data_IF_377292890852
#
_entry.id   IF_377292890852
#
_cell.length_a   1.000
_cell.length_b   1.000
_cell.length_c   1.000
_cell.angle_alpha   90.00
_cell.angle_beta   90.00
_cell.angle_gamma   90.00
#
_symmetry.space_group_name_H-M   'P 1'
#
loop_
_entity.id
_entity.type
_entity.pdbx_description
1 polymer ?
#
# COMPACT_ATOMS: atom_id res chain seq x y z
N UNK A 1 -20.33 30.70 -24.32
CA UNK A 1 -19.21 30.77 -24.10
C UNK A 1 -18.88 29.89 -23.51
N UNK A 2 -19.03 28.22 -23.26
CA UNK A 2 -18.70 27.29 -22.33
C UNK A 2 -17.19 26.70 -21.89
N UNK A 3 -16.67 27.70 -21.09
CA UNK A 3 -15.47 27.38 -20.53
C UNK A 3 -14.94 25.93 -19.59
N UNK A 4 -15.61 24.98 -20.12
CA UNK A 4 -15.11 23.65 -19.59
C UNK A 4 -13.63 23.20 -20.22
N UNK A 5 -12.68 23.01 -19.02
CA UNK A 5 -11.71 22.85 -19.49
C UNK A 5 -11.21 21.74 -20.29
N UNK A 6 -10.66 21.48 -21.29
CA UNK A 6 -10.59 20.47 -22.04
C UNK A 6 -9.97 19.13 -21.05
N UNK A 7 -10.74 18.13 -21.18
CA UNK A 7 -10.34 16.92 -20.28
C UNK A 7 -8.87 16.31 -20.38
N UNK A 8 -7.90 16.67 -21.30
CA UNK A 8 -6.46 16.83 -21.42
C UNK A 8 -5.90 17.76 -19.85
N UNK A 9 -5.98 19.07 -20.12
CA UNK A 9 -5.66 20.14 -18.73
C UNK A 9 -6.19 19.93 -17.66
N UNK A 10 -7.42 19.59 -17.65
CA UNK A 10 -7.94 18.87 -15.77
C UNK A 10 -7.17 17.65 -15.32
N UNK A 11 -6.59 16.70 -16.68
CA UNK A 11 -5.70 16.13 -15.95
C UNK A 11 -4.43 16.02 -15.77
N UNK A 12 -3.64 16.49 -16.46
CA UNK A 12 -2.06 17.28 -16.33
C UNK A 12 -2.25 18.31 -15.17
N UNK A 13 -3.21 19.17 -14.86
CA UNK A 13 -3.25 20.11 -13.34
C UNK A 13 -3.38 18.79 -12.53
N UNK A 14 -4.64 17.99 -12.59
CA UNK A 14 -4.22 17.04 -11.22
C UNK A 14 -3.33 15.98 -11.19
N UNK A 15 -2.57 15.51 -11.69
CA UNK A 15 -1.27 14.86 -11.80
C UNK A 15 -0.17 15.68 -11.69
N UNK A 16 -0.14 16.71 -11.48
CA UNK A 16 1.05 17.69 -11.39
C UNK A 16 0.58 18.40 -9.77
N UNK A 17 -0.78 18.36 -9.22
CA UNK A 17 -0.86 18.82 -7.88
C UNK A 17 -0.84 17.74 -7.09
N UNK A 18 -1.58 16.41 -7.44
CA UNK A 18 -0.86 15.66 -6.80
C UNK A 18 0.36 14.75 -6.34
N UNK A 19 1.48 14.99 -7.73
CA UNK A 19 2.27 14.80 -7.27
C UNK A 19 3.10 15.88 -6.12
N UNK A 20 2.92 17.19 -6.34
CA UNK A 20 2.65 18.29 -5.18
C UNK A 20 2.62 18.35 -3.82
N UNK A 21 1.16 17.25 -3.83
CA UNK A 21 0.80 17.02 -2.34
C UNK A 21 1.63 15.48 -2.37
N UNK A 22 1.92 14.74 -3.22
CA UNK A 22 2.86 13.75 -2.18
C UNK A 22 4.12 13.80 -1.64
N UNK A 23 4.62 15.53 -2.62
CA UNK A 23 5.86 15.74 -2.06
C UNK A 23 5.90 16.16 -0.58
N UNK A 24 4.76 17.55 -0.47
CA UNK A 24 4.36 18.03 0.86
C UNK A 24 4.30 16.63 1.86
N UNK A 25 3.28 15.59 1.75
CA UNK A 25 2.96 14.64 2.55
C UNK A 25 4.69 14.17 3.17
N UNK A 26 5.25 13.81 1.95
CA UNK A 26 6.95 12.84 2.49
C UNK A 26 7.67 14.10 3.69
N UNK A 27 7.42 15.06 2.75
CA UNK A 27 8.41 16.11 3.74
C UNK A 27 8.24 15.98 5.40
N UNK A 28 6.52 16.02 5.29
CA UNK A 28 6.01 16.44 6.72
C UNK A 28 6.16 14.68 7.57
N UNK A 29 5.98 13.47 6.86
CA UNK A 29 6.38 12.07 7.23
C UNK A 29 7.58 12.38 7.87
N UNK A 30 8.85 12.45 6.83
CA UNK A 30 10.46 12.21 7.34
C UNK A 30 10.39 13.73 8.32
N UNK A 31 9.65 14.72 8.68
CA UNK A 31 9.84 15.67 9.90
C UNK A 31 9.41 14.75 10.91
N UNK A 32 8.18 14.59 10.87
CA UNK A 32 7.66 13.96 12.48
C UNK A 32 8.55 12.42 12.42
N UNK A 33 9.33 11.67 11.32
CA UNK A 33 10.36 10.52 11.61
C UNK A 33 11.24 10.93 12.71
N UNK A 34 12.15 12.07 11.70
CA UNK A 34 13.30 12.93 12.94
C UNK A 34 12.87 13.26 13.85
N UNK A 35 11.79 14.14 14.11
CA UNK A 35 11.17 14.61 15.27
C UNK A 35 10.91 13.21 16.41
N UNK A 36 10.39 12.00 16.04
CA UNK A 36 10.02 10.91 17.08
C UNK A 36 11.76 9.90 17.17
N UNK A 37 12.61 10.32 16.28
CA UNK A 37 13.73 9.58 16.25
C UNK A 37 14.76 10.64 17.57
N UNK A 38 14.99 11.21 17.94
CA UNK A 38 15.38 13.05 18.81
C UNK A 38 14.56 12.90 19.90
N UNK A 39 13.30 12.12 20.18
CA UNK A 39 12.56 12.33 21.47
C UNK A 39 13.75 12.37 22.50
N UNK A 40 13.59 13.04 23.61
CA UNK A 40 13.98 13.84 24.42
C UNK A 40 13.21 13.14 25.72
N UNK A 41 13.07 13.12 26.86
CA UNK A 41 12.56 12.93 27.72
C UNK A 41 11.53 14.31 28.13
N UNK A 42 12.15 15.38 27.89
CA UNK A 42 10.85 16.65 27.71
C UNK A 42 10.19 16.28 26.38
N UNK A 43 10.18 16.09 25.46
CA UNK A 43 9.52 15.51 24.55
C UNK A 43 8.29 13.97 24.51
N UNK A 44 8.77 13.92 25.33
CA UNK A 44 8.29 11.99 25.64
C UNK A 44 6.99 12.24 25.74
N UNK A 45 6.17 12.52 26.38
CA UNK A 45 4.82 13.14 26.70
C UNK A 45 3.73 13.48 25.20
N UNK A 46 4.71 14.13 24.02
CA UNK A 46 4.61 14.25 22.99
C UNK A 46 4.55 13.08 22.13
N UNK A 47 5.00 12.24 22.08
CA UNK A 47 5.54 11.14 21.73
C UNK A 47 4.15 10.27 20.82
N UNK A 48 3.14 10.12 21.62
CA UNK A 48 1.93 9.28 21.55
C UNK A 48 1.34 10.11 19.90
N UNK A 49 1.55 11.44 20.03
CA UNK A 49 0.66 12.24 19.60
C UNK A 49 1.22 12.37 17.97
N UNK A 50 2.79 12.95 18.27
CA UNK A 50 3.43 13.17 16.94
C UNK A 50 3.71 11.75 16.33
N UNK A 51 3.48 10.28 16.83
CA UNK A 51 3.16 8.71 16.35
C UNK A 51 1.70 9.08 15.32
N UNK A 52 1.16 8.85 16.08
CA UNK A 52 -0.79 9.62 15.36
C UNK A 52 -0.93 10.67 14.07
N UNK A 53 0.29 11.84 14.56
CA UNK A 53 -0.19 12.36 13.39
C UNK A 53 0.97 11.84 12.24
N UNK A 54 1.85 10.94 11.98
CA UNK A 54 2.99 10.32 11.54
C UNK A 54 1.58 9.37 11.08
N UNK A 55 1.30 8.79 11.42
CA UNK A 55 0.44 7.43 10.77
C UNK A 55 -0.80 8.43 10.03
N UNK A 56 -1.73 9.63 10.57
CA UNK A 56 -2.68 9.82 9.41
C UNK A 56 -1.80 10.51 8.17
N UNK A 57 -0.74 11.27 8.57
CA UNK A 57 0.44 12.18 7.34
C UNK A 57 0.44 10.46 6.09
N UNK A 58 0.69 9.01 6.45
CA UNK A 58 1.03 7.72 5.82
C UNK A 58 -0.11 7.77 5.39
N UNK A 59 -1.46 8.04 5.83
CA UNK A 59 -2.82 7.06 5.66
C UNK A 59 -3.40 8.38 4.14
N UNK A 60 -2.76 10.16 4.34
CA UNK A 60 -3.20 10.70 3.88
C UNK A 60 -2.40 10.04 2.08
N UNK A 61 -0.68 10.05 2.45
CA UNK A 61 0.32 9.83 1.04
C UNK A 61 -0.96 8.37 0.45
N UNK A 62 -1.24 7.60 1.44
CA UNK A 62 -2.15 6.27 0.51
C UNK A 62 -3.27 6.59 -0.35
N UNK A 63 -4.51 7.23 0.51
CA UNK A 63 -5.53 8.16 -0.17
C UNK A 63 -5.23 8.70 -1.00
N UNK A 64 -4.07 9.90 -1.30
CA UNK A 64 -3.89 10.53 -2.29
C UNK A 64 -2.80 9.51 -4.09
N UNK A 65 -2.55 8.52 -3.60
CA UNK A 65 -1.92 7.43 -4.19
C UNK A 65 -2.84 6.45 -5.07
N UNK A 66 -4.24 6.12 -4.13
CA UNK A 66 -5.33 5.72 -4.86
C UNK A 66 -5.92 6.52 -5.64
N UNK A 67 -6.45 7.74 -5.03
CA UNK A 67 -6.96 8.99 -6.04
C UNK A 67 -5.97 8.78 -7.13
N UNK A 68 -4.95 8.69 -7.17
CA UNK A 68 -4.27 8.79 -8.66
C UNK A 68 -4.04 7.67 -9.62
N UNK A 69 -4.36 6.26 -8.97
CA UNK A 69 -4.66 5.49 -9.25
C UNK A 69 -6.14 4.90 -10.06
N UNK A 70 -7.13 5.56 -9.27
CA UNK A 70 -8.10 6.04 -9.86
C UNK A 70 -8.55 6.74 -11.09
N UNK A 71 -7.82 8.00 -11.05
CA UNK A 71 -7.98 8.71 -12.17
C UNK A 71 -7.14 8.21 -13.35
N UNK A 72 -6.67 7.63 -13.37
CA UNK A 72 -5.66 7.04 -14.16
C UNK A 72 -6.67 5.77 -15.39
N UNK A 73 -7.52 5.53 -14.67
CA UNK A 73 -8.38 4.26 -15.74
C UNK A 73 -9.19 5.62 -16.56
N UNK A 74 -9.58 6.74 -16.55
CA UNK A 74 -9.99 7.60 -17.23
C UNK A 74 -9.40 7.92 -18.68
N UNK A 75 -8.21 7.31 -18.96
CA UNK A 75 -7.48 6.98 -20.11
C UNK A 75 -6.49 8.28 -20.93
N UNK A 76 -6.14 8.66 -19.89
CA UNK A 76 -4.20 9.71 -20.01
C UNK A 76 -3.01 8.74 -19.66
N UNK A 77 -2.35 8.36 -19.88
CA UNK A 77 -1.14 8.29 -19.47
C UNK A 77 -0.13 9.83 -18.39
N UNK A 78 -1.19 9.29 -17.39
CA UNK A 78 -0.56 10.25 -16.26
C UNK A 78 0.81 9.98 -15.04
N UNK A 79 1.00 9.24 -15.31
CA UNK A 79 2.31 7.79 -14.73
C UNK A 79 2.57 7.31 -15.45
N UNK A 80 4.35 7.08 -15.52
CA UNK A 80 4.78 6.28 -16.19
C UNK A 80 5.20 4.83 -15.74
N UNK A 81 4.43 4.10 -15.76
CA UNK A 81 4.49 2.77 -15.76
C UNK A 81 5.83 2.21 -16.00
N UNK A 82 7.21 2.00 -15.00
CA UNK A 82 8.07 1.26 -15.06
C UNK A 82 8.61 0.28 -14.69
N UNK A 83 8.27 -0.46 -15.14
CA UNK A 83 8.88 -1.93 -14.52
C UNK A 83 10.51 -2.31 -15.04
N UNK A 84 10.82 -2.52 -13.99
CA UNK A 84 12.07 -2.54 -13.94
C UNK A 84 12.79 -4.06 -13.49
N UNK A 85 14.16 -4.70 -13.15
CA UNK A 85 14.58 -5.71 -12.54
C UNK A 85 14.83 -5.15 -11.66
N UNK A 86 14.74 -5.59 -10.42
CA UNK A 86 15.01 -5.62 -9.13
C UNK A 86 14.98 -6.76 -8.05
N UNK A 87 15.91 -6.25 -6.87
CA UNK A 87 16.67 -7.46 -6.39
C UNK A 87 15.45 -7.45 -4.85
N UNK A 88 15.13 -8.13 -4.28
CA UNK A 88 14.08 -8.03 -3.90
C UNK A 88 14.21 -7.71 -2.17
N UNK A 89 15.62 -7.89 -2.04
CA UNK A 89 16.47 -6.75 -1.16
C UNK A 89 16.12 -5.51 -0.49
N UNK A 90 16.86 -4.93 -1.98
CA UNK A 90 16.23 -3.88 -2.28
C UNK A 90 14.97 -3.25 -1.82
N UNK A 91 13.27 -3.65 -2.55
CA UNK A 91 12.15 -3.77 -2.08
C UNK A 91 11.81 -3.73 -1.02
N UNK A 92 12.51 -4.71 0.27
CA UNK A 92 12.11 -5.12 1.38
C UNK A 92 12.98 -3.66 2.27
N UNK A 93 14.27 -3.92 2.09
CA UNK A 93 14.23 -2.49 2.74
C UNK A 93 14.12 -1.23 3.15
N UNK A 94 13.71 -0.97 1.64
CA UNK A 94 12.98 0.24 1.54
C UNK A 94 11.68 0.33 2.44
N UNK A 95 10.85 -0.57 2.11
CA UNK A 95 9.33 -1.16 2.61
C UNK A 95 9.58 -1.12 4.27
N UNK A 96 11.02 -1.59 4.98
CA UNK A 96 11.01 -1.72 6.41
C UNK A 96 11.47 -0.59 6.98
N UNK A 97 12.26 0.25 5.97
CA UNK A 97 12.41 1.85 6.76
C UNK A 97 11.47 2.56 6.87
N UNK A 98 10.57 2.58 5.60
CA UNK A 98 9.59 3.20 5.74
C UNK A 98 8.37 3.04 6.79
N UNK A 99 8.27 1.66 7.17
CA UNK A 99 7.60 1.42 8.20
C UNK A 99 7.83 1.24 9.41
N UNK A 100 9.16 1.39 9.92
CA UNK A 100 10.01 0.82 10.72
C UNK A 100 9.64 2.25 12.54
N UNK A 101 8.99 3.46 11.96
CA UNK A 101 8.75 4.25 12.84
C UNK A 101 7.28 3.77 13.62
N UNK A 102 6.25 3.24 13.06
CA UNK A 102 5.21 2.98 13.09
C UNK A 102 5.44 1.71 13.86
N UNK A 103 5.60 0.63 13.32
CA UNK A 103 6.14 -0.82 13.91
C UNK A 103 7.01 -0.67 15.30
N UNK A 104 7.65 0.55 15.42
CA UNK A 104 8.37 0.63 16.90
C UNK A 104 7.21 1.46 17.70
N UNK A 105 6.78 2.17 17.32
CA UNK A 105 5.39 3.08 18.38
C UNK A 105 4.36 2.05 18.65
N UNK A 106 3.95 0.72 17.82
CA UNK A 106 2.97 0.29 18.25
C UNK A 106 3.31 -1.02 18.89
N UNK A 107 4.53 -1.42 18.90
CA UNK A 107 4.99 -2.11 19.76
C UNK A 107 5.19 -3.54 18.85
N UNK A 108 4.77 -3.70 17.27
CA UNK A 108 4.77 -4.62 16.41
C UNK A 108 6.09 -5.32 16.12
N UNK A 109 5.80 -6.13 16.02
CA UNK A 109 7.20 -7.39 15.46
C UNK A 109 6.68 -7.69 14.57
N UNK A 110 7.73 -7.09 13.21
CA UNK A 110 7.74 -7.77 12.00
C UNK A 110 8.86 -8.77 11.49
N UNK A 111 8.35 -10.14 10.68
CA UNK A 111 9.00 -10.66 10.27
C UNK A 111 9.56 -10.69 8.84
N UNK A 112 10.57 -11.12 8.61
CA UNK A 112 10.89 -11.01 7.32
C UNK A 112 11.28 -12.68 6.44
N UNK A 113 10.43 -13.00 5.41
CA UNK A 113 10.64 -14.39 5.09
C UNK A 113 10.79 -14.43 3.51
N UNK A 114 12.00 -14.08 2.84
CA UNK A 114 12.31 -13.95 1.28
C UNK A 114 14.27 -14.13 1.08
N UNK A 115 14.05 -14.33 -0.09
CA UNK A 115 15.14 -14.43 -0.92
C UNK A 115 15.77 -12.97 -1.52
N UNK A 116 16.75 -12.65 -0.70
CA UNK A 116 17.64 -11.46 -0.91
C UNK A 116 17.81 -10.88 -2.67
N UNK A 117 18.62 -11.89 -2.94
CA UNK A 117 19.08 -12.12 -3.96
C UNK A 117 18.35 -12.15 -5.23
N UNK A 118 16.94 -12.96 -4.82
CA UNK A 118 15.66 -12.74 -6.01
C UNK A 118 15.52 -11.46 -6.95
N UNK A 119 16.06 -11.45 -7.65
CA UNK A 119 15.08 -10.71 -8.63
C UNK A 119 14.10 -10.85 -9.32
N UNK A 120 13.18 -10.15 -9.48
CA UNK A 120 11.72 -9.74 -10.57
C UNK A 120 11.64 -8.45 -11.05
N UNK A 121 10.61 -8.71 -11.79
CA UNK A 121 10.15 -7.55 -12.69
C UNK A 121 8.90 -6.80 -12.54
N UNK A 122 9.15 -5.42 -11.71
CA UNK A 122 7.69 -4.91 -11.11
C UNK A 122 8.19 -3.27 -11.20
N UNK A 123 7.29 -2.32 -11.33
CA UNK A 123 7.40 -0.77 -10.71
C UNK A 123 7.90 -0.57 -9.14
N UNK A 124 8.74 -0.10 -9.57
CA UNK A 124 9.51 -0.15 -7.48
C UNK A 124 8.35 0.70 -6.67
N UNK A 125 7.99 1.87 -7.15
CA UNK A 125 7.17 3.13 -6.15
C UNK A 125 5.69 2.35 -5.78
N UNK A 126 5.16 1.83 -7.14
CA UNK A 126 3.81 1.16 -6.99
C UNK A 126 3.81 -0.01 -5.88
N UNK A 127 4.55 -0.99 -5.84
CA UNK A 127 4.92 -2.19 -5.13
C UNK A 127 5.17 -1.78 -3.62
N UNK A 128 5.89 -1.13 -3.76
CA UNK A 128 5.96 -0.06 -2.62
C UNK A 128 5.07 0.04 -1.70
N UNK A 129 4.36 1.06 -2.61
CA UNK A 129 2.97 1.86 -1.88
C UNK A 129 2.01 0.14 -1.81
N UNK A 130 1.85 -0.33 -2.72
CA UNK A 130 1.02 -1.82 -2.30
C UNK A 130 1.45 -2.29 -0.72
N UNK A 131 2.61 -2.67 -0.45
CA UNK A 131 3.47 -3.34 0.31
C UNK A 131 3.10 -2.54 1.68
N UNK A 132 3.60 -1.10 1.51
CA UNK A 132 3.23 -0.03 2.24
C UNK A 132 1.82 0.15 3.87
N UNK A 133 0.98 -0.10 2.07
CA UNK A 133 -0.68 -0.16 1.94
C UNK A 133 -1.12 -1.59 2.98
N UNK A 134 -0.37 -2.67 2.42
CA UNK A 134 -1.08 -3.60 3.40
C UNK A 134 -0.22 -3.88 5.09
N UNK A 135 0.68 -3.54 4.98
CA UNK A 135 1.58 -3.62 6.37
C UNK A 135 1.26 -2.60 7.70
N UNK A 136 0.67 -1.33 6.70
CA UNK A 136 -0.14 -0.37 7.79
C UNK A 136 -1.51 -1.08 8.39
N UNK A 137 -2.27 -1.61 7.45
CA UNK A 137 -3.65 -2.12 7.69
C UNK A 137 -3.10 -3.51 8.28
N UNK A 138 -2.24 -4.11 8.51
CA UNK A 138 -1.88 -5.32 9.33
C UNK A 138 -1.97 -4.80 10.80
N UNK A 139 -0.57 -3.59 10.57
CA UNK A 139 -0.01 -3.16 12.47
C UNK A 139 -1.44 -2.61 12.70
N UNK A 140 -2.62 -1.87 11.63
CA UNK A 140 -3.86 -1.85 12.77
C UNK A 140 -4.44 -2.44 13.16
N UNK A 141 -4.54 -3.87 12.86
CA UNK A 141 -5.96 -4.88 12.91
C UNK A 141 -4.29 -6.01 13.71
N UNK A 142 -3.29 -5.79 13.85
CA UNK A 142 -2.90 -7.65 14.48
C UNK A 142 -2.64 -7.14 16.38
N UNK A 143 -2.47 -8.18 16.91
CA UNK A 143 -2.07 -8.41 17.94
C UNK A 143 -0.96 -7.54 18.57
N UNK A 144 0.08 -8.10 17.87
CA UNK A 144 1.45 -7.95 17.90
C UNK A 144 2.78 -8.25 16.65
N UNK A 145 2.06 -9.10 16.02
CA UNK A 145 3.22 -9.81 15.02
C UNK A 145 2.69 -9.46 13.66
N UNK A 146 3.31 -9.26 12.70
CA UNK A 146 2.94 -8.71 10.85
C UNK A 146 4.43 -9.80 10.77
N UNK A 147 4.51 -10.18 9.07
CA UNK A 147 5.03 -11.04 8.68
C UNK A 147 4.87 -10.63 6.99
N UNK A 148 6.38 -10.46 6.53
CA UNK A 148 5.91 -9.77 4.90
C UNK A 148 6.76 -11.47 4.72
N UNK A 149 6.12 -12.19 3.56
CA UNK A 149 6.64 -13.57 2.75
C UNK A 149 6.97 -13.22 1.62
N UNK A 150 7.38 -13.26 0.28
CA UNK A 150 8.10 -13.02 -0.77
C UNK A 150 8.45 -14.49 -1.11
N UNK A 151 7.80 -15.36 -2.29
CA UNK A 151 8.10 -16.40 -2.69
C UNK A 151 7.60 -16.52 -4.62
N UNK A 152 8.43 -17.04 -4.91
CA UNK A 152 8.28 -17.93 -6.28
C UNK A 152 7.11 -19.26 -5.96
N UNK A 153 6.31 -19.12 -6.91
CA UNK A 153 5.38 -20.58 -7.17
C UNK A 153 6.03 -21.16 -7.92
N UNK A 154 5.45 -22.45 -8.07
CA UNK A 154 5.54 -23.82 -8.94
C UNK A 154 5.61 -23.36 -10.49
N UNK A 155 4.21 -22.44 -10.53
CA UNK A 155 3.70 -21.86 -11.83
C UNK A 155 4.65 -20.50 -12.14
N UNK A 156 5.42 -20.12 -11.43
CA UNK A 156 6.47 -18.77 -12.20
C UNK A 156 5.47 -17.67 -11.85
N UNK A 157 5.05 -17.40 -10.57
CA UNK A 157 4.80 -16.48 -10.10
C UNK A 157 4.86 -16.08 -8.87
N UNK A 158 5.97 -14.61 -8.34
CA UNK A 158 5.81 -14.20 -7.33
C UNK A 158 4.48 -13.29 -6.85
N UNK A 159 4.53 -14.23 -5.37
CA UNK A 159 3.65 -13.77 -4.44
C UNK A 159 3.93 -13.47 -3.32
N UNK A 160 3.54 -11.60 -3.40
CA UNK A 160 3.95 -10.86 -1.63
C UNK A 160 3.24 -10.83 -0.73
N UNK A 161 3.34 -11.65 0.29
CA UNK A 161 2.24 -11.87 1.25
C UNK A 161 2.68 -11.26 2.86
N UNK A 162 1.59 -10.57 2.84
CA UNK A 162 1.55 -9.44 4.04
C UNK A 162 0.18 -10.66 5.50
N UNK A 163 1.04 -11.01 6.21
CA UNK A 163 0.19 -12.26 7.38
C UNK A 163 0.49 -11.02 8.63
N UNK A 164 -0.72 -11.30 9.42
CA UNK A 164 -0.74 -10.72 10.96
C UNK A 164 -1.85 -11.61 11.75
N UNK A 165 -1.37 -11.26 13.11
CA UNK A 165 -2.23 -12.37 14.09
C UNK A 165 -3.45 -12.12 14.53
N UNK A 166 -3.88 -10.77 13.95
CA UNK A 166 -5.34 -10.25 14.25
C UNK A 166 -6.30 -11.16 14.00
N UNK A 167 -7.79 -10.11 14.27
CA UNK A 167 -8.74 -11.24 14.12
C UNK A 167 -9.28 -11.37 13.02
N UNK A 168 -8.31 -11.03 11.26
CA UNK A 168 -8.61 -11.61 10.42
C UNK A 168 -9.91 -10.58 8.96
N UNK A 169 -9.81 -10.63 8.02
CA UNK A 169 -10.79 -9.81 7.73
C UNK A 169 -12.38 -9.97 7.85
N UNK A 170 -13.29 -9.11 7.70
CA UNK A 170 -14.70 -9.69 7.28
C UNK A 170 -14.70 -10.42 6.55
N UNK A 171 -15.98 -11.36 6.72
CA UNK A 171 -16.91 -12.34 5.38
C UNK A 171 -17.32 -11.75 4.12
N UNK A 172 -17.69 -10.21 4.75
CA UNK A 172 -17.75 -9.82 3.31
C UNK A 172 -17.00 -9.05 2.64
N UNK A 173 -16.11 -8.69 3.06
CA UNK A 173 -14.69 -8.44 2.30
C UNK A 173 -13.88 -9.66 1.84
N UNK A 174 -13.82 -10.35 2.44
CA UNK A 174 -13.53 -11.46 1.91
C UNK A 174 -14.51 -12.55 0.37
N UNK A 175 -15.36 -11.88 0.89
CA UNK A 175 -16.57 -12.74 -0.60
C UNK A 175 -16.40 -11.61 -1.34
N UNK A 176 -16.02 -10.61 -1.52
CA UNK A 176 -16.14 -9.49 -2.67
C UNK A 176 -14.89 -9.76 -2.98
N UNK A 177 -13.80 -10.58 -2.68
CA UNK A 177 -12.97 -10.09 -3.38
C UNK A 177 -11.94 -9.23 -3.78
N UNK A 178 -10.36 -9.66 -4.69
CA UNK A 178 -10.15 -8.62 -4.64
C UNK A 178 -11.09 -7.64 -5.92
N UNK A 179 -11.99 -8.15 -6.19
CA UNK A 179 -13.22 -7.72 -7.40
C UNK A 179 -13.46 -6.33 -6.45
N UNK A 180 -13.10 -5.98 -5.53
CA UNK A 180 -14.31 -3.84 -5.39
C UNK A 180 -14.53 -3.63 -6.46
N UNK A 181 -15.09 -4.56 -7.06
CA UNK A 181 -15.74 -3.72 -8.39
C UNK A 181 -16.79 -2.63 -8.76
N UNK A 182 -16.54 -1.71 -9.29
CA UNK A 182 -17.31 -0.84 -9.53
C UNK A 182 -19.34 -0.72 -8.95
N UNK A 183 -19.17 -2.02 -8.78
CA UNK A 183 -20.66 -2.61 -8.62
C UNK A 183 -21.41 -3.01 -7.37
N UNK A 184 -20.18 -3.70 -6.60
CA UNK A 184 -20.58 -3.16 -5.36
C UNK A 184 -20.32 -1.49 -4.31
N UNK A 185 -19.99 -0.50 -4.97
CA UNK A 185 -19.90 0.36 -4.18
C UNK A 185 -21.40 1.24 -4.61
N UNK A 186 -22.28 0.42 -5.02
CA UNK A 186 -23.24 0.92 -4.86
C UNK A 186 -24.35 0.67 -4.20
N UNK A 187 -23.90 -0.44 -2.69
CA UNK A 187 -25.08 -0.67 -1.89
C UNK A 187 -23.85 -0.84 -0.84
N UNK A 188 -22.69 -0.45 -0.17
CA UNK A 188 -22.13 -0.20 0.83
C UNK A 188 -21.03 0.72 0.59
N UNK A 189 -20.96 1.41 1.86
CA UNK A 189 -20.51 3.05 1.68
C UNK A 189 -18.73 2.50 2.05
N UNK A 190 -18.48 1.82 1.34
CA UNK A 190 -16.71 1.25 1.46
C UNK A 190 -15.51 2.93 0.87
N UNK A 191 -16.39 3.89 0.76
CA UNK A 191 -16.08 5.23 0.36
C UNK A 191 -15.62 6.12 1.83
N UNK A 192 -16.64 5.27 2.35
CA UNK A 192 -15.93 6.24 3.81
C UNK A 192 -15.27 5.65 4.66
N UNK A 193 -14.90 3.79 4.27
CA UNK A 193 -14.01 3.52 5.16
C UNK A 193 -12.88 3.30 4.56
N UNK A 194 -11.71 3.53 4.68
CA UNK A 194 -10.43 4.26 3.95
C UNK A 194 -9.49 2.88 3.57
N UNK A 195 -9.54 1.36 4.59
CA UNK A 195 -9.60 0.23 3.68
C UNK A 195 -9.88 0.06 2.41
N UNK A 196 -11.27 0.17 1.86
CA UNK A 196 -11.99 -0.01 0.69
C UNK A 196 -10.79 0.66 -0.53
N UNK A 197 -10.67 1.50 -0.25
CA UNK A 197 -9.62 2.13 -1.71
C UNK A 197 -8.27 1.93 -1.44
N UNK A 198 -7.68 1.50 -0.66
CA UNK A 198 -6.36 0.78 -0.60
C UNK A 198 -6.11 -0.88 -1.27
N UNK A 199 -7.46 -1.58 -1.21
CA UNK A 199 -7.27 -2.86 -1.78
C UNK A 199 -7.60 -2.54 -3.29
N UNK A 200 -8.64 -1.80 -3.68
CA UNK A 200 -8.76 -1.28 -5.08
C UNK A 200 -8.09 -0.89 -5.90
N UNK A 201 -6.50 0.27 -4.91
CA UNK A 201 -5.76 0.39 -5.59
C UNK A 201 -4.37 -0.35 -5.69
N UNK A 202 -4.41 -1.27 -4.62
CA UNK A 202 -3.33 -2.88 -4.70
C UNK A 202 -3.96 -3.90 -6.00
N UNK A 203 -5.09 -3.78 -6.19
CA UNK A 203 -5.61 -5.10 -6.91
C UNK A 203 -5.42 -4.45 -8.40
N UNK A 204 -5.40 -2.61 -9.02
CA UNK A 204 -5.46 -2.13 -10.05
C UNK A 204 -3.62 -1.77 -10.43
N UNK A 205 -2.99 -2.00 -9.46
CA UNK A 205 -1.41 -2.30 -9.25
C UNK A 205 -1.17 -3.36 -9.74
N UNK A 206 -1.84 -4.65 -9.08
CA UNK A 206 -1.37 -5.86 -9.30
C UNK A 206 -2.00 -5.91 -11.29
N UNK A 207 -2.95 -5.76 -11.51
CA UNK A 207 -2.94 -5.77 -12.89
C UNK A 207 -2.24 -4.77 -14.04
N UNK A 208 -2.18 -4.03 -13.63
CA UNK A 208 -0.75 -3.42 -14.58
C UNK A 208 0.02 -4.06 -14.40
N UNK A 209 0.64 -5.12 -13.98
CA UNK A 209 1.77 -6.01 -14.04
C UNK A 209 1.35 -7.40 -14.70
N UNK A 210 2.05 -7.10 -16.18
CA UNK A 210 1.42 -7.66 -17.01
C UNK A 210 2.54 -8.87 -17.71
N UNK A 211 2.78 -9.98 -17.96
CA UNK A 211 3.28 -10.68 -18.78
C UNK A 211 3.05 -11.84 -19.84
N UNK A 212 2.98 -11.67 -21.11
CA UNK A 212 1.69 -12.14 -21.70
C UNK A 212 0.43 -12.08 -21.71
N UNK A 213 -0.32 -13.77 -21.36
CA UNK A 213 -1.14 -13.55 -21.30
C UNK A 213 -1.94 -13.58 -19.89
N UNK A 214 -0.57 -13.63 -18.84
CA UNK A 214 -0.97 -13.10 -17.07
C UNK A 214 -0.81 -11.96 -17.04
N UNK A 215 -1.45 -11.64 -15.62
CA UNK A 215 -1.98 -10.42 -15.31
C UNK A 215 -1.60 -10.88 -13.08
N UNK A 216 -1.21 -9.74 -12.78
CA UNK A 216 -1.13 -9.42 -11.59
C UNK A 216 -3.09 -9.74 -10.84
N UNK A 217 -2.83 -10.19 -9.88
CA UNK A 217 -4.34 -10.18 -8.74
C UNK A 217 -3.57 -9.64 -7.18
N UNK A 218 -4.65 -9.59 -6.89
CA UNK A 218 -4.53 -9.62 -5.04
C UNK A 218 -5.89 -10.40 -4.98
N UNK A 219 -5.61 -10.78 -3.85
CA UNK A 219 -6.17 -12.42 -2.65
C UNK A 219 -6.29 -11.50 -1.54
N UNK A 220 -7.41 -11.97 -0.86
CA UNK A 220 -7.61 -11.55 0.69
C UNK A 220 -7.52 -13.08 1.23
N UNK A 221 -7.26 -13.19 2.47
CA UNK A 221 -7.57 -14.66 2.95
C UNK A 221 -7.52 -14.45 5.02
N UNK A 222 -8.24 -15.46 5.49
CA UNK A 222 -7.56 -15.73 6.54
C UNK A 222 -7.21 -17.07 7.09
N UNK A 223 -6.48 -17.11 8.12
CA UNK A 223 -5.67 -18.20 8.49
C UNK A 223 -4.26 -17.67 8.69
N UNK A 224 -3.52 -18.10 7.32
CA UNK A 224 -2.13 -18.13 7.25
C UNK A 224 -1.42 -18.70 8.35
N UNK A 225 -0.27 -18.02 8.36
CA UNK A 225 0.98 -18.64 9.55
C UNK A 225 0.28 -18.47 11.04
N UNK A 226 -0.22 -17.52 11.23
CA UNK A 226 -0.43 -16.90 12.34
C UNK A 226 -2.16 -16.79 12.65
N UNK A 227 -3.33 -16.72 12.04
CA UNK A 227 -4.46 -17.30 11.86
C UNK A 227 -5.56 -15.83 11.90
N UNK A 228 -4.79 -15.12 11.56
CA UNK A 228 -5.44 -13.54 11.44
C UNK A 228 -5.36 -13.54 9.78
N UNK A 229 -5.05 -12.30 9.59
CA UNK A 229 -5.38 -11.29 7.61
C UNK A 229 -4.60 -12.09 7.00
N UNK A 230 -4.81 -12.40 6.11
CA UNK A 230 -3.34 -12.35 5.03
C UNK A 230 -3.61 -11.69 3.79
N UNK A 231 -2.93 -10.54 3.57
CA UNK A 231 -3.25 -10.15 1.82
C UNK A 231 -2.04 -10.63 1.28
N UNK A 232 -2.22 -10.93 -0.17
CA UNK A 232 -1.59 -11.89 -1.02
C UNK A 232 -1.84 -10.87 -2.09
N UNK A 233 -0.19 -10.44 -2.63
CA UNK A 233 -0.26 -9.94 -4.55
C UNK A 233 0.38 -11.21 -5.10
N UNK A 234 -0.17 -10.82 -6.25
CA UNK A 234 0.69 -11.96 -7.09
C UNK A 234 1.28 -11.44 -8.26
N UNK A 235 2.10 -11.29 -8.54
CA UNK A 235 2.95 -10.79 -9.54
C UNK A 235 3.18 -12.02 -11.07
N UNK A 236 3.15 -11.65 -12.17
CA UNK A 236 3.75 -12.64 -13.02
C UNK A 236 4.77 -12.84 -13.29
#
# INVERSE_FOLDING_TARGET
>A
MDDTPDAPELSLFLASTAHDMKNSISVLSGTLERLLARATPQTESAYPEMAHMLYQTKRLNDNLMQLLALYKQVGTPAYPFDVQPLELGQLVDQVVALERMLLQSRGVKLELDYDPDLVWHFDEDLIVGVLSHAINNAIHYTCDTVRLAIRTTDDGWLELRVEDNGPGYPPALLRAGAIATKETAGGMNFLTNSAGLGLYFSSEVARMHRHRERRGGLRLENGGRYGGGCFILSLP
#
